data_IF_540838133281
#
_entry.id   IF_540838133281
#
_cell.length_a   1.000
_cell.length_b   1.000
_cell.length_c   1.000
_cell.angle_alpha   90.00
_cell.angle_beta   90.00
_cell.angle_gamma   90.00
#
_symmetry.space_group_name_H-M   'P 1'
#
loop_
_entity.id
_entity.type
_entity.pdbx_description
1 polymer ?
#
# COMPACT_ATOMS: atom_id res chain seq x y z
N UNK A 1 -87.12 -33.51 8.56
CA UNK A 1 -86.71 -31.88 8.61
C UNK A 1 -85.39 -32.02 9.32
N UNK A 2 -84.43 -32.04 8.22
CA UNK A 2 -83.83 -30.68 7.56
C UNK A 2 -82.56 -30.38 8.02
N UNK A 3 -81.64 -30.94 7.89
CA UNK A 3 -80.44 -30.45 6.57
C UNK A 3 -80.03 -28.90 7.06
N UNK A 4 -78.51 -29.10 7.10
CA UNK A 4 -77.56 -28.40 7.10
C UNK A 4 -76.52 -28.99 7.18
N UNK A 5 -75.03 -28.86 6.23
CA UNK A 5 -73.90 -28.22 5.93
C UNK A 5 -73.68 -27.39 4.95
N UNK A 6 -72.49 -26.64 5.63
CA UNK A 6 -71.22 -27.11 5.25
C UNK A 6 -69.99 -26.38 5.71
N UNK A 7 -68.44 -26.68 5.51
CA UNK A 7 -66.95 -26.69 4.84
C UNK A 7 -66.17 -26.06 6.45
N UNK A 8 -65.07 -25.83 6.53
CA UNK A 8 -63.74 -25.90 5.85
C UNK A 8 -62.94 -26.28 6.52
N UNK A 9 -62.08 -27.07 5.72
CA UNK A 9 -60.45 -27.64 6.39
C UNK A 9 -59.91 -26.20 6.16
N UNK A 10 -59.12 -25.69 7.38
CA UNK A 10 -57.82 -24.84 7.28
C UNK A 10 -56.93 -25.79 8.23
N UNK A 11 -55.73 -25.66 7.07
CA UNK A 11 -54.28 -26.16 7.05
C UNK A 11 -53.55 -25.29 8.25
N UNK A 12 -53.34 -25.71 9.87
CA UNK A 12 -52.33 -25.11 10.49
C UNK A 12 -51.13 -25.19 10.54
N UNK A 13 -50.48 -24.77 9.04
CA UNK A 13 -48.74 -24.60 8.80
C UNK A 13 -47.91 -23.41 8.71
N UNK A 14 -48.93 -22.25 8.84
CA UNK A 14 -48.09 -20.92 8.13
C UNK A 14 -47.40 -20.64 9.58
N UNK A 15 -48.16 -20.30 10.71
CA UNK A 15 -47.81 -19.34 11.91
C UNK A 15 -46.11 -19.84 12.29
N UNK A 16 -46.14 -21.18 12.57
CA UNK A 16 -44.84 -21.62 13.24
C UNK A 16 -43.00 -21.50 12.56
N UNK A 17 -43.33 -20.86 11.12
CA UNK A 17 -42.68 -21.00 10.43
C UNK A 17 -41.08 -19.47 10.73
N UNK A 18 -42.25 -18.33 10.50
CA UNK A 18 -41.97 -17.84 10.77
C UNK A 18 -41.00 -17.03 11.90
N UNK A 19 -41.87 -17.66 13.04
CA UNK A 19 -41.12 -17.06 14.30
C UNK A 19 -39.77 -17.76 14.37
N UNK A 20 -40.08 -19.21 14.40
CA UNK A 20 -38.36 -19.88 13.80
C UNK A 20 -37.32 -19.43 13.17
N UNK A 21 -37.86 -18.23 12.06
CA UNK A 21 -36.77 -17.83 11.13
C UNK A 21 -36.44 -16.46 11.99
N UNK A 22 -36.93 -16.04 12.64
CA UNK A 22 -37.10 -14.66 13.12
C UNK A 22 -35.98 -14.71 14.44
N UNK A 23 -36.27 -15.75 15.30
CA UNK A 23 -35.17 -16.03 16.13
C UNK A 23 -33.68 -16.76 15.91
N UNK A 24 -34.11 -17.88 14.90
CA UNK A 24 -32.46 -17.95 13.41
C UNK A 24 -31.78 -16.56 13.17
N UNK A 25 -32.48 -15.61 12.69
CA UNK A 25 -31.71 -14.34 12.83
C UNK A 25 -31.78 -13.72 13.44
N UNK A 26 -31.69 -13.44 14.91
CA UNK A 26 -31.73 -12.82 15.92
C UNK A 26 -30.51 -13.84 16.62
N UNK A 27 -30.49 -14.52 16.61
CA UNK A 27 -29.31 -15.80 17.11
C UNK A 27 -27.59 -15.56 16.08
N UNK A 28 -28.32 -15.58 14.59
CA UNK A 28 -27.01 -15.51 13.53
C UNK A 28 -26.51 -13.55 14.37
N UNK A 29 -27.44 -13.08 14.57
CA UNK A 29 -27.16 -11.79 14.50
C UNK A 29 -26.03 -11.24 15.93
N UNK A 30 -26.61 -11.69 16.97
CA UNK A 30 -25.82 -11.80 18.37
C UNK A 30 -24.21 -12.87 17.83
N UNK A 31 -24.04 -13.63 16.92
CA UNK A 31 -23.02 -14.88 16.86
C UNK A 31 -21.88 -13.71 16.30
N UNK A 32 -22.53 -12.85 15.30
CA UNK A 32 -21.67 -11.88 14.84
C UNK A 32 -20.85 -10.85 15.25
N UNK A 33 -22.04 -10.42 15.92
CA UNK A 33 -21.54 -9.21 17.14
C UNK A 33 -20.86 -9.70 18.35
N UNK A 34 -20.51 -10.50 18.59
CA UNK A 34 -19.68 -11.09 19.26
C UNK A 34 -18.11 -11.53 18.85
N UNK A 35 -18.64 -12.16 17.85
CA UNK A 35 -17.39 -12.39 16.53
C UNK A 35 -16.52 -11.03 16.59
N UNK A 36 -17.41 -10.32 16.22
CA UNK A 36 -16.37 -8.87 16.13
C UNK A 36 -16.21 -8.08 17.27
N UNK A 37 -16.80 -8.12 18.31
CA UNK A 37 -16.08 -8.07 19.40
C UNK A 37 -14.59 -8.70 19.93
N UNK A 38 -14.92 -10.15 19.99
CA UNK A 38 -13.98 -10.89 19.67
C UNK A 38 -13.33 -10.57 19.01
N UNK A 39 -13.05 -10.53 17.72
CA UNK A 39 -12.04 -9.56 16.81
C UNK A 39 -11.17 -8.05 17.21
N UNK A 40 -12.10 -7.83 17.63
CA UNK A 40 -11.60 -6.26 18.26
C UNK A 40 -10.70 -6.07 19.34
N UNK A 41 -10.98 -7.16 20.19
CA UNK A 41 -10.45 -7.66 21.26
C UNK A 41 -8.94 -8.19 21.66
N UNK A 42 -9.19 -9.09 20.20
CA UNK A 42 -7.93 -9.85 19.65
C UNK A 42 -7.05 -8.69 19.19
N UNK A 43 -7.43 -7.92 18.31
CA UNK A 43 -6.46 -7.15 17.73
C UNK A 43 -5.78 -5.94 18.79
N UNK A 44 -6.95 -5.38 19.79
CA UNK A 44 -6.43 -4.98 20.83
C UNK A 44 -5.38 -5.48 22.10
N UNK A 45 -5.46 -6.49 21.87
CA UNK A 45 -4.80 -7.32 22.78
C UNK A 45 -3.30 -7.65 21.77
N UNK A 46 -3.53 -7.94 20.67
CA UNK A 46 -1.92 -8.12 19.58
C UNK A 46 -1.59 -6.93 20.04
N UNK A 47 -1.68 -5.47 19.59
CA UNK A 47 -1.44 -4.05 19.40
C UNK A 47 -1.10 -3.54 21.33
N UNK A 48 -1.59 -4.73 22.12
CA UNK A 48 -0.78 -4.33 23.49
C UNK A 48 0.36 -5.16 23.69
N UNK A 49 0.23 -5.95 23.52
CA UNK A 49 1.24 -7.43 23.58
C UNK A 49 2.38 -6.84 22.65
N UNK A 50 2.65 -6.09 21.67
CA UNK A 50 3.80 -5.69 20.51
C UNK A 50 4.03 -4.80 21.15
N UNK A 51 3.38 -3.53 21.91
CA UNK A 51 3.81 -2.45 22.77
C UNK A 51 4.73 -2.62 24.25
N UNK A 52 4.73 -4.21 24.55
CA UNK A 52 5.36 -4.51 26.04
C UNK A 52 6.32 -5.42 24.93
N UNK A 53 6.54 -5.72 24.17
CA UNK A 53 8.31 -6.31 23.49
C UNK A 53 8.99 -5.65 22.97
N UNK A 54 8.89 -4.09 22.88
CA UNK A 54 9.77 -3.22 21.66
C UNK A 54 10.97 -2.60 22.35
N UNK A 55 12.03 -3.14 21.94
CA UNK A 55 13.26 -1.86 21.80
C UNK A 55 12.95 -1.01 21.41
N UNK A 56 13.64 0.30 22.49
CA UNK A 56 13.40 1.95 22.43
C UNK A 56 12.80 2.51 20.96
N UNK A 57 11.13 2.40 20.72
CA UNK A 57 10.47 2.51 18.94
C UNK A 57 11.28 3.93 18.69
N UNK A 58 12.33 4.05 18.00
CA UNK A 58 13.20 5.03 17.36
C UNK A 58 12.03 6.27 16.70
N UNK A 59 11.46 7.31 17.76
CA UNK A 59 10.62 8.50 16.82
C UNK A 59 11.02 8.49 15.92
N UNK A 60 10.53 9.37 14.50
CA UNK A 60 10.82 10.27 14.10
C UNK A 60 11.11 11.11 13.98
N UNK A 61 12.02 11.85 13.18
CA UNK A 61 12.80 13.50 13.43
C UNK A 61 11.58 14.08 13.11
N UNK A 62 10.79 14.97 14.00
CA UNK A 62 10.02 15.45 13.46
C UNK A 62 10.06 16.40 12.79
N UNK A 63 11.38 17.22 12.31
CA UNK A 63 11.58 18.15 11.18
C UNK A 63 11.89 17.92 10.08
N UNK A 64 12.27 16.63 10.19
CA UNK A 64 12.09 15.92 9.13
C UNK A 64 11.25 15.03 8.34
N UNK A 65 10.53 14.42 9.51
CA UNK A 65 8.78 13.97 8.96
C UNK A 65 7.92 15.08 9.59
N UNK A 66 7.16 15.69 8.70
CA UNK A 66 5.83 16.93 8.96
C UNK A 66 5.26 17.16 7.67
N UNK A 67 4.24 17.63 8.38
CA UNK A 67 2.89 18.22 7.22
C UNK A 67 3.73 18.56 6.15
N UNK A 68 4.65 20.17 6.62
CA UNK A 68 5.21 20.52 5.52
C UNK A 68 6.37 19.97 4.56
N UNK A 69 7.29 18.88 4.98
CA UNK A 69 7.89 18.00 4.46
C UNK A 69 6.61 16.68 3.21
N UNK A 70 5.59 16.37 4.09
CA UNK A 70 4.51 15.92 3.44
C UNK A 70 3.84 16.29 2.03
N UNK A 71 3.81 17.79 2.38
CA UNK A 71 3.15 19.23 0.91
C UNK A 71 4.84 18.91 -0.06
N UNK A 72 5.43 19.37 0.95
CA UNK A 72 6.67 19.14 -0.53
C UNK A 72 7.00 18.06 -1.24
N UNK A 73 6.87 17.13 -0.97
CA UNK A 73 7.00 15.37 -1.25
C UNK A 73 5.77 15.83 -2.38
N UNK A 74 4.26 16.04 -2.09
CA UNK A 74 3.63 15.85 -3.05
C UNK A 74 3.59 16.97 -4.19
N UNK A 75 4.36 17.97 -3.90
CA UNK A 75 4.99 19.67 -4.91
C UNK A 75 5.50 18.73 -5.73
N UNK A 76 6.90 18.38 -5.17
CA UNK A 76 8.09 17.98 -6.22
C UNK A 76 7.43 16.90 -7.51
N UNK A 77 6.39 15.88 -6.49
CA UNK A 77 6.01 14.55 -7.36
C UNK A 77 4.69 15.01 -8.36
N UNK A 78 3.61 15.55 -7.89
CA UNK A 78 2.23 16.17 -8.52
C UNK A 78 2.60 17.46 -8.87
N UNK A 79 3.30 18.64 -8.84
CA UNK A 79 3.51 19.75 -9.08
C UNK A 79 3.06 20.55 -10.64
N UNK A 80 3.54 19.50 -11.36
CA UNK A 80 3.22 20.06 -12.91
C UNK A 80 1.81 19.08 -12.86
N UNK A 81 0.97 18.66 -12.51
CA UNK A 81 -0.45 17.98 -12.71
C UNK A 81 -1.45 19.12 -12.42
N UNK A 82 -2.48 19.23 -13.65
CA UNK A 82 -3.56 20.10 -13.39
C UNK A 82 -4.29 19.47 -12.29
N UNK A 83 -4.63 21.04 -11.02
CA UNK A 83 -6.02 20.69 -10.48
C UNK A 83 -6.74 19.16 -10.25
N UNK A 84 -7.05 19.58 -11.96
CA UNK A 84 -8.42 18.06 -12.30
C UNK A 84 -7.80 17.14 -12.86
N UNK A 85 -6.61 16.98 -12.81
CA UNK A 85 -6.28 15.48 -13.24
C UNK A 85 -6.30 14.21 -12.69
N UNK A 86 -7.34 13.26 -13.27
CA UNK A 86 -7.49 12.20 -12.49
C UNK A 86 -6.25 10.96 -13.32
N UNK A 87 -5.81 11.06 -14.18
CA UNK A 87 -4.27 10.32 -15.13
C UNK A 87 -3.26 11.19 -15.09
N UNK A 88 -1.96 10.73 -15.33
CA UNK A 88 -0.96 11.86 -15.77
C UNK A 88 -0.73 11.65 -17.38
N UNK A 89 -0.47 12.43 -17.65
CA UNK A 89 0.38 12.82 -19.14
C UNK A 89 1.48 12.23 -19.23
N UNK A 90 1.39 11.54 -20.96
CA UNK A 90 3.29 10.88 -20.76
C UNK A 90 4.19 11.51 -20.46
N UNK A 91 4.42 13.34 -20.50
CA UNK A 91 5.52 13.83 -20.03
C UNK A 91 5.52 14.25 -18.90
N UNK A 92 4.24 14.19 -17.54
CA UNK A 92 5.08 13.60 -16.24
C UNK A 92 5.17 12.11 -16.21
N UNK A 93 4.57 11.23 -16.72
CA UNK A 93 5.13 9.35 -16.06
C UNK A 93 6.84 9.48 -16.83
N UNK A 94 6.71 10.28 -17.67
CA UNK A 94 8.12 10.48 -18.15
C UNK A 94 9.33 10.96 -16.92
N UNK A 95 8.78 11.81 -16.78
CA UNK A 95 9.35 12.51 -14.78
C UNK A 95 9.84 11.23 -14.16
N UNK A 96 8.85 10.83 -13.74
CA UNK A 96 8.47 9.99 -12.65
C UNK A 96 9.20 8.80 -12.91
N UNK A 97 9.51 7.91 -14.02
CA UNK A 97 10.16 7.30 -14.33
C UNK A 97 11.23 6.97 -14.74
N UNK A 98 11.84 8.21 -14.97
CA UNK A 98 13.54 8.41 -15.70
C UNK A 98 13.63 8.07 -17.04
N UNK A 99 12.72 8.24 -17.79
CA UNK A 99 12.55 8.19 -19.19
C UNK A 99 12.23 9.39 -19.98
N UNK A 100 13.04 10.28 -19.01
CA UNK A 100 13.42 11.48 -19.92
C UNK A 100 14.78 11.70 -20.60
N UNK A 101 15.22 12.71 -20.88
CA UNK A 101 16.46 12.67 -21.51
C UNK A 101 17.55 12.95 -20.34
N UNK A 102 18.37 12.19 -20.05
CA UNK A 102 19.59 12.38 -18.78
C UNK A 102 19.60 13.71 -18.03
N UNK A 103 19.64 15.38 -18.83
CA UNK A 103 19.87 16.01 -18.30
C UNK A 103 18.41 16.36 -17.22
N UNK A 104 16.89 15.85 -17.87
CA UNK A 104 15.98 16.18 -16.59
C UNK A 104 15.73 15.14 -15.88
N UNK A 105 16.69 13.64 -16.13
CA UNK A 105 16.94 12.91 -15.35
C UNK A 105 17.77 13.36 -13.93
N UNK A 106 18.82 13.40 -14.38
CA UNK A 106 19.83 14.28 -13.35
C UNK A 106 18.74 15.48 -12.38
N UNK A 107 18.68 16.38 -13.17
CA UNK A 107 18.02 17.80 -12.45
C UNK A 107 16.96 17.14 -11.48
N UNK A 108 15.93 16.28 -11.87
CA UNK A 108 15.19 15.66 -11.29
C UNK A 108 15.99 14.36 -9.82
N UNK A 109 16.57 14.15 -10.03
CA UNK A 109 17.73 13.61 -9.00
C UNK A 109 18.05 13.98 -8.23
N UNK A 110 18.79 15.53 -8.34
CA UNK A 110 18.91 16.77 -7.95
C UNK A 110 18.06 16.94 -7.04
N UNK A 111 16.37 17.35 -7.33
CA UNK A 111 15.56 18.07 -6.78
C UNK A 111 15.23 17.10 -5.53
N UNK A 112 15.37 15.69 -5.90
CA UNK A 112 14.85 15.13 -4.60
C UNK A 112 16.35 14.82 -3.96
N UNK A 113 17.25 14.87 -3.93
CA UNK A 113 18.44 14.69 -3.02
C UNK A 113 18.48 16.28 -2.34
N UNK A 114 18.64 17.04 -2.75
CA UNK A 114 18.64 18.14 -2.12
C UNK A 114 17.28 18.27 -0.95
N UNK A 115 16.19 18.28 -1.71
CA UNK A 115 15.10 18.09 -0.98
C UNK A 115 14.84 17.07 0.54
N UNK A 116 15.41 16.07 -0.13
CA UNK A 116 14.80 14.82 0.69
C UNK A 116 15.80 13.56 1.47
N UNK A 117 16.67 13.85 1.19
CA UNK A 117 17.68 12.84 0.99
C UNK A 117 18.42 13.11 2.78
N UNK A 118 18.20 14.03 3.34
CA UNK A 118 18.36 13.96 5.48
C UNK A 118 17.31 13.02 5.77
N UNK A 119 16.16 13.37 5.29
CA UNK A 119 15.16 12.38 6.21
C UNK A 119 15.17 10.97 6.20
N UNK A 120 15.81 10.26 4.26
CA UNK A 120 15.69 8.72 4.39
C UNK A 120 17.14 8.64 4.91
N UNK A 121 18.48 9.47 5.10
CA UNK A 121 19.69 9.35 5.90
C UNK A 121 19.17 8.90 7.21
N UNK A 122 17.98 9.92 8.13
CA UNK A 122 17.65 9.75 9.20
C UNK A 122 16.68 8.30 9.36
N UNK A 123 16.53 7.63 8.70
CA UNK A 123 15.61 6.32 8.66
C UNK A 123 16.56 5.21 7.45
N UNK A 124 17.87 5.69 7.58
CA UNK A 124 18.91 4.20 6.76
C UNK A 124 19.14 3.46 7.51
N UNK A 125 19.91 2.49 7.34
CA UNK A 125 20.02 1.19 8.25
C UNK A 125 20.81 1.24 9.12
N UNK A 126 21.61 1.92 9.38
CA UNK A 126 22.66 2.80 10.62
C UNK A 126 21.23 3.13 11.36
N UNK A 127 20.67 3.76 11.09
CA UNK A 127 20.05 4.76 12.36
C UNK A 127 18.34 4.28 12.08
N UNK A 128 18.12 3.23 11.46
CA UNK A 128 17.01 2.53 11.89
C UNK A 128 16.86 1.09 11.36
N UNK A 129 17.64 0.55 12.14
CA UNK A 129 18.01 -1.02 11.66
C UNK A 129 16.34 -2.17 11.88
N UNK A 130 16.49 -2.87 10.26
CA UNK A 130 15.38 -3.34 10.48
C UNK A 130 16.06 -5.03 10.28
N UNK A 131 15.52 -6.20 11.11
CA UNK A 131 15.77 -7.79 10.72
C UNK A 131 16.07 -7.73 9.39
N UNK A 132 18.08 -8.30 9.06
CA UNK A 132 18.59 -8.91 7.81
C UNK A 132 18.06 -9.27 6.89
N UNK A 133 17.94 -9.59 5.97
CA UNK A 133 17.38 -10.15 5.04
C UNK A 133 17.85 -11.70 5.04
N UNK A 134 19.69 -11.15 5.14
CA UNK A 134 20.66 -12.34 5.31
C UNK A 134 20.26 -13.94 6.66
N UNK A 135 19.66 -12.76 7.41
CA UNK A 135 19.79 -13.93 8.94
C UNK A 135 19.15 -14.80 8.59
N UNK A 136 19.17 -16.06 8.82
CA UNK A 136 17.98 -17.17 8.80
C UNK A 136 17.07 -17.09 9.30
N UNK A 137 15.90 -17.42 8.99
CA UNK A 137 13.90 -17.20 9.42
C UNK A 137 13.80 -15.73 8.37
N UNK A 138 14.56 -14.64 8.45
CA UNK A 138 14.04 -13.62 7.98
C UNK A 138 14.00 -13.17 6.42
N UNK A 139 14.21 -14.16 5.63
CA UNK A 139 14.18 -13.27 4.28
C UNK A 139 12.60 -14.17 3.53
N UNK A 140 11.64 -15.23 3.99
CA UNK A 140 10.43 -15.11 3.90
C UNK A 140 9.40 -14.34 4.26
N UNK A 141 8.25 -14.62 2.86
CA UNK A 141 7.01 -13.87 3.15
C UNK A 141 6.41 -13.74 4.51
N UNK A 142 6.40 -14.57 5.19
CA UNK A 142 5.63 -14.92 6.70
C UNK A 142 6.44 -13.80 7.51
N UNK A 143 8.01 -14.43 7.43
CA UNK A 143 9.01 -13.33 8.42
C UNK A 143 8.42 -11.88 8.19
N UNK A 144 8.93 -11.15 6.97
CA UNK A 144 8.41 -9.82 6.41
C UNK A 144 7.35 -9.58 7.15
N UNK A 145 6.06 -10.27 7.09
CA UNK A 145 4.61 -10.12 7.17
C UNK A 145 4.30 -9.78 8.98
N UNK A 146 5.47 -10.87 9.71
CA UNK A 146 5.69 -11.05 11.05
C UNK A 146 6.15 -9.25 11.48
N UNK A 147 7.03 -8.90 10.79
CA UNK A 147 8.01 -7.68 11.20
C UNK A 147 7.11 -6.70 10.58
N UNK A 148 6.47 -6.68 9.99
CA UNK A 148 5.87 -5.50 9.18
C UNK A 148 5.67 -4.39 10.28
N UNK A 149 4.61 -4.42 11.46
CA UNK A 149 3.60 -3.93 12.48
C UNK A 149 5.36 -2.91 13.21
N UNK A 150 6.05 -3.71 12.93
CA UNK A 150 6.88 -2.82 14.21
C UNK A 150 8.10 -2.04 13.19
N UNK A 151 8.28 -2.52 12.17
CA UNK A 151 8.94 -2.06 10.67
C UNK A 151 8.62 -0.44 10.67
N UNK A 152 7.04 -0.22 10.63
CA UNK A 152 6.34 0.45 10.23
C UNK A 152 5.43 1.63 11.66
N UNK A 153 5.91 1.06 12.51
CA UNK A 153 5.61 2.13 13.56
C UNK A 153 5.74 3.21 13.87
N UNK A 154 6.95 3.70 13.51
CA UNK A 154 7.70 5.16 13.66
C UNK A 154 6.66 5.96 12.48
N UNK A 155 6.44 5.24 10.94
CA UNK A 155 5.66 5.82 10.54
C UNK A 155 3.93 6.07 10.61
N UNK A 156 3.55 5.04 11.08
CA UNK A 156 2.50 4.92 11.19
C UNK A 156 2.14 6.15 12.12
N UNK A 157 2.65 5.90 13.55
CA UNK A 157 2.81 7.33 14.21
C UNK A 157 2.97 8.35 13.61
N UNK A 158 3.38 8.34 12.58
CA UNK A 158 3.50 10.03 11.94
C UNK A 158 2.44 10.14 11.33
N UNK A 159 1.35 9.59 10.60
CA UNK A 159 0.38 9.22 9.97
C UNK A 159 -0.85 9.59 10.85
N UNK A 160 -0.19 9.57 12.37
CA UNK A 160 -1.61 10.03 13.75
C UNK A 160 -1.00 11.42 14.33
N UNK A 161 0.48 11.56 13.79
CA UNK A 161 0.26 13.18 14.13
C UNK A 161 -0.26 13.86 13.16
N UNK A 162 -0.13 13.66 11.72
CA UNK A 162 -0.50 13.99 10.89
C UNK A 162 -2.03 14.42 10.40
N UNK A 163 -2.85 13.43 11.46
CA UNK A 163 -3.90 13.16 11.28
C UNK A 163 -3.99 14.81 11.93
N UNK A 164 -3.33 14.61 13.72
CA UNK A 164 -3.50 15.74 14.44
C UNK A 164 -3.67 17.25 14.15
N UNK A 165 -2.22 17.38 13.52
CA UNK A 165 -2.09 18.50 12.98
C UNK A 165 -2.82 19.64 12.07
N UNK A 166 -3.71 18.63 11.40
CA UNK A 166 -4.52 19.48 10.46
C UNK A 166 -5.45 20.63 11.52
N UNK A 167 -5.40 20.40 12.29
CA UNK A 167 -6.18 21.20 13.75
C UNK A 167 -5.08 22.53 14.24
N UNK A 168 -6.20 23.48 13.61
CA UNK A 168 -5.94 24.91 14.83
C UNK A 168 -7.30 24.59 15.55
N UNK A 169 -7.78 23.51 16.50
CA UNK A 169 -8.45 22.79 17.20
C UNK A 169 -9.83 22.33 16.88
N UNK A 170 -10.22 21.85 15.60
CA UNK A 170 -10.92 21.50 14.74
C UNK A 170 -11.42 19.91 14.74
N UNK A 171 -12.57 19.83 15.56
CA UNK A 171 -13.00 18.20 15.58
C UNK A 171 -13.39 17.75 14.18
N UNK A 172 -13.13 18.58 13.34
CA UNK A 172 -13.24 18.07 11.54
C UNK A 172 -12.72 16.47 11.27
N UNK A 173 -13.56 15.45 11.45
CA UNK A 173 -12.64 14.10 10.64
C UNK A 173 -12.32 13.85 9.94
N UNK A 174 -13.07 14.85 8.63
CA UNK A 174 -12.64 14.24 7.20
C UNK A 174 -11.08 15.49 7.15
N UNK A 175 -10.83 16.14 8.18
CA UNK A 175 -9.60 17.06 7.85
C UNK A 175 -8.49 16.26 8.47
N UNK A 176 -8.72 15.54 9.36
CA UNK A 176 -7.73 14.70 9.95
C UNK A 176 -7.66 13.33 9.00
N UNK A 177 -8.57 12.85 8.70
CA UNK A 177 -8.48 11.43 7.52
C UNK A 177 -7.47 11.96 6.25
N UNK A 178 -7.87 13.39 6.25
CA UNK A 178 -6.89 13.79 4.87
C UNK A 178 -5.42 14.02 5.16
N UNK A 179 -5.36 14.28 6.56
CA UNK A 179 -3.83 14.93 6.83
C UNK A 179 -3.48 13.28 6.73
N UNK A 180 -3.93 12.37 7.95
CA UNK A 180 -3.26 11.11 7.50
C UNK A 180 -3.07 10.45 6.00
N UNK A 181 -4.18 10.92 4.95
CA UNK A 181 -4.12 10.24 3.89
C UNK A 181 -2.72 10.89 2.92
N UNK A 182 -2.80 11.84 3.36
CA UNK A 182 -1.44 13.06 2.94
C UNK A 182 0.09 12.87 3.42
N UNK A 183 0.02 11.94 4.56
CA UNK A 183 1.39 11.66 5.06
C UNK A 183 1.59 10.28 4.67
N UNK A 184 0.25 9.22 4.65
CA UNK A 184 0.44 8.34 4.28
C UNK A 184 1.44 7.86 2.78
N UNK A 185 0.67 8.91 1.44
CA UNK A 185 0.85 8.97 0.32
C UNK A 185 2.47 9.34 -0.27
N UNK A 186 2.62 10.30 0.43
CA UNK A 186 3.95 11.00 0.67
C UNK A 186 5.15 10.49 1.38
N UNK A 187 4.44 9.49 2.31
CA UNK A 187 5.51 8.44 2.84
C UNK A 187 6.36 7.48 2.20
N UNK A 188 4.86 7.02 1.40
CA UNK A 188 4.74 5.76 0.24
C UNK A 188 6.09 6.20 -0.93
N UNK A 189 6.01 7.59 -1.25
CA UNK A 189 6.84 8.23 -2.11
C UNK A 189 8.42 8.32 -1.77
N UNK A 190 8.36 9.03 -0.57
CA UNK A 190 9.75 8.75 -0.26
C UNK A 190 10.41 8.05 0.01
N UNK A 191 9.83 7.04 0.74
CA UNK A 191 10.30 5.57 1.04
C UNK A 191 10.63 4.32 -0.30
N UNK A 192 9.60 4.56 -1.43
CA UNK A 192 9.57 3.76 -2.59
C UNK A 192 10.35 4.35 -3.81
N UNK A 193 9.54 5.62 -4.38
CA UNK A 193 10.25 6.26 -5.00
C UNK A 193 10.97 7.15 -5.01
N UNK A 194 10.94 7.85 -4.54
CA UNK A 194 12.29 9.28 -3.84
C UNK A 194 13.37 8.66 -3.77
N UNK A 195 13.78 7.36 -3.00
CA UNK A 195 14.98 6.53 -1.79
C UNK A 195 15.62 6.41 -3.83
N UNK A 196 14.89 5.67 -4.70
CA UNK A 196 15.11 5.18 -5.94
C UNK A 196 15.90 6.08 -6.96
N UNK A 197 15.45 7.37 -7.23
CA UNK A 197 15.71 8.90 -7.18
C UNK A 197 17.25 9.15 -6.38
N UNK A 198 17.46 9.19 -5.52
CA UNK A 198 18.39 9.88 -4.42
C UNK A 198 19.72 8.66 -4.05
N UNK A 199 19.17 7.44 -4.27
CA UNK A 199 20.52 6.11 -4.19
C UNK A 199 20.48 5.61 -5.64
N UNK A 200 20.55 6.40 -6.60
CA UNK A 200 20.47 5.26 -8.02
C UNK A 200 21.73 5.13 -8.02
N UNK A 201 22.97 5.40 -7.68
CA UNK A 201 23.88 4.40 -7.83
C UNK A 201 24.39 3.39 -6.63
N UNK A 202 23.10 3.63 -5.44
CA UNK A 202 23.26 2.71 -4.52
C UNK A 202 22.17 2.13 -4.12
N UNK A 203 21.63 0.99 -5.54
CA UNK A 203 20.03 0.37 -5.61
C UNK A 203 20.05 -0.63 -4.26
N UNK A 204 21.37 -1.41 -3.63
CA UNK A 204 21.06 -2.51 -2.70
C UNK A 204 20.76 -1.79 -1.61
N UNK A 205 20.73 -0.69 -1.11
CA UNK A 205 20.46 0.20 0.04
C UNK A 205 18.81 0.44 -0.17
N UNK A 206 18.28 0.76 -1.73
CA UNK A 206 16.75 0.66 -1.91
C UNK A 206 16.21 -0.84 -1.25
N UNK A 207 16.71 -1.60 -2.44
CA UNK A 207 16.45 -2.94 -2.53
C UNK A 207 16.45 -3.57 -0.67
N UNK A 208 17.35 -3.83 0.00
CA UNK A 208 17.53 -4.08 0.97
C UNK A 208 17.09 -3.57 2.46
N UNK A 209 16.62 -1.94 2.01
CA UNK A 209 15.96 -1.42 3.59
C UNK A 209 14.76 -0.78 2.32
N UNK A 210 14.36 0.14 1.79
CA UNK A 210 13.72 1.36 1.79
C UNK A 210 12.79 0.59 1.49
N UNK A 211 12.88 -0.65 0.46
CA UNK A 211 11.97 -1.18 -0.27
C UNK A 211 10.70 -1.73 0.95
N UNK A 212 11.36 -2.34 2.08
CA UNK A 212 10.87 -3.30 3.27
C UNK A 212 10.04 -2.19 4.11
N UNK A 213 10.42 -0.68 4.91
CA UNK A 213 9.94 0.11 4.70
C UNK A 213 8.86 0.35 4.12
N UNK A 214 8.62 0.93 3.03
CA UNK A 214 7.42 1.22 2.38
C UNK A 214 6.41 0.09 2.27
N UNK A 215 6.65 -1.47 2.32
CA UNK A 215 5.87 -2.34 2.00
C UNK A 215 4.99 -2.81 3.54
N UNK A 216 6.21 -2.22 4.73
CA UNK A 216 5.66 -2.35 5.84
C UNK A 216 4.45 -1.68 6.17
N UNK A 217 4.78 -0.22 5.60
CA UNK A 217 3.81 1.04 5.66
C UNK A 217 2.63 0.92 5.01
N UNK A 218 2.78 0.34 3.59
CA UNK A 218 1.67 -0.19 3.09
C UNK A 218 0.78 -0.85 3.79
N UNK A 219 1.27 -2.28 4.32
CA UNK A 219 0.96 -2.88 4.75
C UNK A 219 -0.06 -2.82 6.46
N UNK A 220 0.40 -1.29 6.77
CA UNK A 220 -0.09 -1.26 8.17
C UNK A 220 -1.08 -0.29 7.57
N UNK A 221 -1.07 0.63 6.27
CA UNK A 221 -2.04 1.63 5.68
C UNK A 221 -3.73 0.42 4.60
N UNK A 222 -2.92 -0.74 4.51
CA UNK A 222 -4.20 -1.41 3.99
C UNK A 222 -4.78 -2.37 5.13
N UNK A 223 -4.38 -2.61 6.43
CA UNK A 223 -5.13 -3.10 7.50
C UNK A 223 -5.16 -1.72 9.02
N UNK A 224 -5.90 -0.34 8.20
CA UNK A 224 -6.25 0.63 9.10
C UNK A 224 -7.61 0.47 8.49
N UNK A 225 -8.64 1.08 9.05
CA UNK A 225 -9.73 2.15 8.49
C UNK A 225 -9.82 3.17 9.40
N UNK A 226 -10.48 4.18 8.97
CA UNK A 226 -9.60 4.66 7.39
C UNK A 226 -9.14 4.64 6.65
N UNK A 227 -9.15 3.31 5.32
CA UNK A 227 -8.17 3.40 4.03
C UNK A 227 -7.44 4.52 3.70
N UNK A 228 -6.36 4.72 4.06
CA UNK A 228 -5.88 6.37 3.01
C UNK A 228 -5.93 6.46 1.74
N UNK A 229 -5.49 4.99 1.19
CA UNK A 229 -5.47 4.66 -0.53
C UNK A 229 -6.91 5.18 -1.08
N UNK A 230 -8.44 4.67 0.12
CA UNK A 230 -9.44 4.78 0.33
C UNK A 230 -10.31 6.52 0.17
N UNK A 231 -9.29 7.45 0.86
CA UNK A 231 -9.71 8.74 1.10
C UNK A 231 -10.09 9.21 -0.39
N UNK A 232 -11.39 10.28 -0.08
CA UNK A 232 -11.73 10.75 -1.03
C UNK A 232 -11.19 11.43 -2.09
N UNK A 233 -9.93 12.30 -1.46
CA UNK A 233 -8.70 12.82 -2.63
C UNK A 233 -8.03 11.82 -3.34
N UNK A 234 -8.34 10.73 -3.07
CA UNK A 234 -7.33 9.64 -3.94
C UNK A 234 -8.40 8.52 -4.62
N UNK A 235 -8.93 8.00 -4.00
CA UNK A 235 -9.67 7.15 -4.69
C UNK A 235 -10.33 6.96 -5.78
N UNK A 236 -10.75 8.08 -6.66
CA UNK A 236 -11.35 7.90 -7.97
C UNK A 236 -10.13 8.61 -8.69
N UNK A 237 -8.55 8.31 -8.60
CA UNK A 237 -8.00 9.09 -9.28
C UNK A 237 -6.57 8.69 -9.64
N UNK A 238 -6.60 7.14 -10.84
CA UNK A 238 -5.31 6.95 -10.52
C UNK A 238 -4.15 7.20 -10.58
N UNK A 239 -3.85 8.59 -10.86
CA UNK A 239 -2.53 9.30 -11.00
C UNK A 239 -2.52 9.19 -9.31
N UNK A 240 -3.04 9.29 -7.81
CA UNK A 240 -2.51 9.54 -6.71
C UNK A 240 -2.60 7.40 -6.20
N UNK A 241 -3.57 7.22 -6.68
CA UNK A 241 -3.91 5.92 -5.56
C UNK A 241 -3.13 4.96 -6.55
N UNK A 242 -2.33 4.71 -7.33
CA UNK A 242 -1.69 3.77 -7.75
C UNK A 242 -0.09 3.88 -7.38
N UNK A 243 0.01 4.97 -6.76
CA UNK A 243 1.25 5.40 -6.18
C UNK A 243 1.77 4.47 -4.96
N UNK A 244 0.33 4.16 -3.94
CA UNK A 244 0.32 3.63 -3.15
C UNK A 244 0.56 2.13 -3.28
N UNK A 245 0.14 1.04 -4.30
CA UNK A 245 0.91 0.12 -4.82
C UNK A 245 1.59 -0.52 -4.90
N UNK A 246 2.55 0.66 -5.71
CA UNK A 246 3.80 0.60 -6.36
C UNK A 246 4.77 -0.50 -5.37
N UNK A 247 5.24 -0.29 -3.99
CA UNK A 247 6.06 -1.43 -3.05
C UNK A 247 5.59 -2.15 -2.81
N UNK A 248 4.18 -3.05 -3.68
CA UNK A 248 3.88 -4.37 -3.85
C UNK A 248 4.53 -4.93 -5.20
N UNK A 249 4.29 -4.20 -5.95
CA UNK A 249 5.39 -4.65 -7.54
C UNK A 249 6.21 -4.47 -7.42
N UNK A 250 7.24 -3.79 -6.31
CA UNK A 250 9.23 -3.45 -6.36
C UNK A 250 9.25 -4.97 -5.24
N UNK A 251 8.35 -5.64 -5.03
CA UNK A 251 8.80 -6.97 -4.10
C UNK A 251 9.56 -8.01 -4.69
N UNK A 252 10.32 -8.73 -4.02
CA UNK A 252 10.66 -9.98 -5.51
C UNK A 252 9.59 -10.84 -4.32
N UNK A 253 8.73 -10.56 -3.39
CA UNK A 253 7.49 -11.97 -3.19
C UNK A 253 6.40 -11.89 -3.94
N UNK A 254 5.90 -13.52 -4.28
CA UNK A 254 4.63 -13.48 -5.65
C UNK A 254 3.39 -13.02 -4.49
N UNK A 255 3.66 -12.97 -3.49
CA UNK A 255 2.25 -13.08 -2.63
C UNK A 255 2.19 -11.33 -3.09
N UNK A 256 3.30 -11.13 -2.79
CA UNK A 256 2.39 -8.81 -3.04
C UNK A 256 2.69 -8.76 -4.53
N UNK A 257 2.79 -9.51 -5.34
CA UNK A 257 2.24 -9.53 -6.46
C UNK A 257 0.87 -9.61 -6.78
N UNK A 258 0.29 -10.94 -6.49
CA UNK A 258 -0.91 -11.20 -6.27
C UNK A 258 -1.79 -10.41 -5.74
N UNK A 259 -1.33 -9.83 -4.17
CA UNK A 259 -1.93 -8.44 -3.86
C UNK A 259 -2.15 -7.47 -4.73
N UNK A 260 -1.65 -6.92 -5.12
CA UNK A 260 -1.23 -6.06 -6.25
C UNK A 260 -2.45 -6.36 -7.38
N UNK A 261 -2.51 -7.05 -7.70
CA UNK A 261 -3.22 -7.49 -8.78
C UNK A 261 -4.60 -7.27 -8.22
N UNK A 262 -4.98 -7.66 -7.39
CA UNK A 262 -5.99 -8.11 -6.42
C UNK A 262 -7.00 -6.35 -5.79
N UNK A 263 -5.77 -5.50 -5.30
CA UNK A 263 -6.28 -4.53 -5.28
C UNK A 263 -5.97 -3.15 -6.77
N UNK A 264 -5.59 -3.35 -7.28
CA UNK A 264 -5.66 -2.79 -8.84
C UNK A 264 -6.97 -3.35 -9.32
N UNK A 265 -7.50 -4.60 -9.17
CA UNK A 265 -8.48 -5.27 -10.19
C UNK A 265 -9.73 -4.51 -9.14
N UNK A 266 -9.74 -4.29 -8.32
CA UNK A 266 -10.48 -3.67 -6.94
C UNK A 266 -10.80 -2.60 -7.48
N UNK A 267 -9.90 -1.64 -7.62
CA UNK A 267 -10.11 -0.41 -7.99
C UNK A 267 -10.62 0.12 -10.22
N UNK A 268 -9.86 -1.15 -10.83
CA UNK A 268 -10.42 -1.09 -11.97
C UNK A 268 -12.34 -1.10 -11.81
N UNK A 269 -12.38 -2.08 -11.15
CA UNK A 269 -14.09 -2.44 -11.33
C UNK A 269 -14.67 -1.29 -10.39
N UNK A 270 -14.14 -0.30 -9.55
CA UNK A 270 -14.44 0.96 -8.94
C UNK A 270 -14.53 2.27 -10.26
N UNK A 271 -13.66 1.92 -11.05
CA UNK A 271 -14.04 3.07 -12.12
C UNK A 271 -15.38 3.07 -13.50
N UNK A 272 -14.92 1.39 -13.47
CA UNK A 272 -15.76 0.80 -14.63
C UNK A 272 -17.08 0.98 -13.94
N UNK A 273 -17.80 1.04 -12.88
CA UNK A 273 -19.08 1.51 -11.98
C UNK A 273 -19.37 2.60 -12.22
N UNK A 274 -18.33 3.49 -12.45
CA UNK A 274 -18.28 5.20 -12.22
C UNK A 274 -18.62 5.65 -13.87
N UNK A 275 -18.12 4.86 -14.90
CA UNK A 275 -17.79 4.84 -16.33
C UNK A 275 -16.92 6.05 -16.68
N UNK A 276 -15.52 6.10 -15.56
CA UNK A 276 -14.18 7.05 -16.39
C UNK A 276 -13.60 6.09 -17.23
N UNK A 277 -13.87 6.03 -18.38
CA UNK A 277 -13.46 5.19 -19.49
C UNK A 277 -11.61 5.82 -19.32
N UNK A 278 -11.46 7.05 -19.32
CA UNK A 278 -9.92 7.41 -19.30
C UNK A 278 -9.27 6.75 -17.91
N UNK A 279 -9.85 7.13 -17.07
CA UNK A 279 -9.27 6.80 -16.00
C UNK A 279 -9.24 5.20 -15.79
N UNK A 280 -10.10 4.66 -16.18
CA UNK A 280 -9.92 2.62 -16.55
C UNK A 280 -9.33 2.01 -16.95
N UNK A 281 -8.58 3.07 -18.47
CA UNK A 281 -7.63 2.95 -19.62
C UNK A 281 -6.47 2.82 -18.92
N UNK A 282 -5.86 3.86 -18.06
CA UNK A 282 -4.30 4.06 -17.30
C UNK A 282 -4.41 2.54 -15.94
N UNK A 283 -5.63 2.21 -15.60
CA UNK A 283 -5.44 1.53 -14.64
C UNK A 283 -5.29 0.06 -14.99
N UNK A 284 -6.21 -0.17 -16.05
CA UNK A 284 -5.51 -1.53 -17.26
C UNK A 284 -3.90 -1.28 -17.63
N UNK A 285 -3.48 -0.01 -18.03
CA UNK A 285 -2.52 -0.27 -18.60
C UNK A 285 -1.60 -0.88 -16.67
N UNK A 286 -1.48 0.29 -15.78
CA UNK A 286 -0.95 -0.80 -15.28
C UNK A 286 -1.15 -1.86 -13.99
N UNK A 287 -2.05 -2.14 -14.98
CA UNK A 287 -2.37 -4.04 -14.72
C UNK A 287 -1.25 -4.97 -15.57
N UNK A 288 -1.46 -4.57 -16.52
CA UNK A 288 -0.16 -4.99 -17.69
C UNK A 288 0.99 -4.93 -17.02
N UNK A 289 1.63 -3.41 -16.72
CA UNK A 289 3.01 -3.56 -16.24
C UNK A 289 3.37 -4.70 -14.98
N UNK A 290 1.89 -4.90 -14.05
CA UNK A 290 2.01 -5.61 -12.57
C UNK A 290 2.25 -7.08 -13.19
N UNK A 291 1.28 -7.50 -14.42
CA UNK A 291 1.79 -8.99 -15.07
C UNK A 291 3.24 -9.04 -15.50
N UNK A 292 3.50 -8.07 -16.26
CA UNK A 292 5.24 -8.46 -16.35
C UNK A 292 6.11 -8.46 -14.93
N UNK A 293 5.94 -7.71 -14.39
CA UNK A 293 6.96 -7.71 -13.15
C UNK A 293 6.28 -9.07 -12.41
N UNK A 294 5.07 -9.45 -12.10
CA UNK A 294 4.77 -10.82 -11.17
C UNK A 294 5.05 -12.23 -12.53
N UNK A 295 5.32 -12.26 -13.55
CA UNK A 295 6.34 -12.92 -14.62
C UNK A 295 7.32 -13.18 -14.14
N UNK A 296 8.20 -12.26 -14.18
CA UNK A 296 9.71 -12.36 -13.96
C UNK A 296 9.59 -12.87 -11.97
N UNK A 297 8.88 -12.81 -11.42
CA UNK A 297 8.73 -13.13 -10.00
C UNK A 297 8.67 -14.59 -10.24
N UNK A 298 7.18 -15.26 -10.83
CA UNK A 298 7.15 -16.12 -11.02
C UNK A 298 7.84 -17.38 -11.43
N UNK A 299 8.56 -17.10 -12.15
CA UNK A 299 9.82 -17.62 -13.52
C UNK A 299 11.18 -17.96 -12.62
N UNK A 300 11.20 -16.60 -11.56
CA UNK A 300 13.05 -16.75 -10.96
C UNK A 300 12.46 -16.45 -9.54
N UNK A 301 11.47 -16.57 -9.03
CA UNK A 301 11.48 -15.60 -7.49
C UNK A 301 12.02 -14.56 -6.91
N UNK A 302 12.84 -13.76 -7.87
CA UNK A 302 13.30 -12.39 -7.83
C UNK A 302 13.60 -12.23 -8.74
N UNK A 303 14.08 -10.68 -9.21
CA UNK A 303 14.14 -10.19 -10.15
C UNK A 303 16.09 -9.61 -10.50
N UNK A 304 15.98 -10.77 -11.55
CA UNK A 304 17.38 -11.05 -11.65
C UNK A 304 18.50 -10.10 -12.13
N UNK A 305 17.45 -8.58 -12.96
CA UNK A 305 18.56 -7.85 -12.85
C UNK A 305 19.58 -6.65 -11.78
N UNK A 306 18.62 -7.39 -11.13
CA UNK A 306 18.88 -6.99 -9.15
C UNK A 306 20.31 -7.81 -8.84
N UNK A 307 20.90 -8.74 -9.80
CA UNK A 307 22.36 -9.67 -9.25
C UNK A 307 23.02 -9.38 -8.69
N UNK A 308 23.70 -8.61 -9.83
CA UNK A 308 25.11 -7.81 -9.38
C UNK A 308 25.06 -7.49 -8.08
N UNK A 309 24.17 -6.00 -7.91
CA UNK A 309 24.35 -5.05 -7.17
C UNK A 309 23.43 -5.46 -5.69
N UNK A 310 22.97 -6.34 -5.94
CA UNK A 310 22.72 -7.06 -5.01
C UNK A 310 23.31 -8.54 -4.08
N UNK A 311 24.96 -8.61 -5.12
CA UNK A 311 25.82 -9.48 -4.58
C UNK A 311 25.26 -11.06 -5.15
N UNK A 312 24.49 -11.26 -5.52
CA UNK A 312 23.93 -12.33 -6.10
C UNK A 312 24.59 -13.40 -7.32
N UNK A 313 24.78 -14.49 -6.99
CA UNK A 313 25.37 -15.10 -8.18
C UNK A 313 23.99 -15.33 -8.75
N UNK A 314 24.31 -15.16 -10.12
CA UNK A 314 23.33 -15.01 -11.78
C UNK A 314 23.12 -16.70 -11.96
N UNK A 315 22.32 -17.01 -11.91
CA UNK A 315 22.04 -19.17 -12.66
C UNK A 315 22.16 -18.14 -14.09
N UNK A 316 22.29 -19.50 -14.90
CA UNK A 316 22.77 -20.03 -16.35
C UNK A 316 21.39 -19.58 -17.45
N UNK A 317 20.04 -19.61 -16.59
CA UNK A 317 18.62 -19.60 -17.08
C UNK A 317 18.37 -18.10 -17.04
N UNK A 318 19.17 -17.67 -15.83
CA UNK A 318 18.59 -15.98 -15.54
C UNK A 318 19.79 -15.27 -16.53
N UNK A 319 20.53 -15.85 -17.17
CA UNK A 319 21.75 -14.78 -17.75
C UNK A 319 21.05 -15.04 -19.27
N UNK A 320 20.65 -16.22 -19.51
CA UNK A 320 20.41 -16.77 -21.21
C UNK A 320 19.07 -15.77 -21.18
N UNK A 321 17.95 -15.44 -20.05
CA UNK A 321 16.93 -14.67 -20.34
C UNK A 321 17.69 -13.00 -20.37
N UNK A 322 18.37 -12.77 -19.19
CA UNK A 322 18.87 -11.12 -19.69
C UNK A 322 19.33 -11.11 -21.02
N UNK A 323 20.35 -11.65 -21.26
CA UNK A 323 21.03 -11.66 -23.09
C UNK A 323 19.80 -11.79 -24.21
N UNK A 324 18.46 -12.82 -24.17
CA UNK A 324 17.65 -12.44 -24.66
C UNK A 324 16.68 -11.63 -25.01
N UNK A 325 17.14 -10.47 -24.08
CA UNK A 325 16.11 -9.02 -24.17
C UNK A 325 14.83 -8.82 -23.11
N UNK A 326 15.27 -9.79 -22.11
CA UNK A 326 14.55 -9.66 -20.77
C UNK A 326 13.93 -8.64 -20.05
N UNK A 327 12.57 -8.66 -19.83
CA UNK A 327 12.16 -6.99 -19.39
C UNK A 327 13.09 -6.75 -17.93
N UNK A 328 13.60 -5.21 -17.83
CA UNK A 328 14.44 -4.70 -17.06
C UNK A 328 13.68 -3.58 -16.68
N UNK A 329 13.82 -3.14 -15.01
CA UNK A 329 12.57 -1.95 -14.56
C UNK A 329 13.60 -1.53 -13.77
N UNK A 330 13.48 -0.08 -13.99
CA UNK A 330 14.43 0.69 -12.93
C UNK A 330 16.16 0.84 -12.89
N UNK A 331 16.83 0.30 -13.75
CA UNK A 331 18.21 -0.34 -13.93
C UNK A 331 18.98 0.70 -15.21
N UNK A 332 18.15 1.39 -15.86
CA UNK A 332 19.06 2.27 -16.94
C UNK A 332 19.12 4.15 -16.60
#
# INVERSE_FOLDING_TARGET
>A
MDVQEPGTTGNPRQGNKKTSRKARREIRQKAKNIQAVVAIAFAAVVVILAAMASPAVSTLNKRLFSPATYSRIQHVWFGDLPSSATIASFDIAKKWFGAGSPEDKAAFDNTCTTAFRDALVSVGPKAYPIPSLDSPGNSSYAAELSHAPTVAAPFAAALTDAANEKEGGSSDIRAREEGAADAALSLILLLDQMSRNIFRDDQKLVYGHYDRLSRSLLRHVLATSPRADLHPKFRAKPVFRLWFYMPLMHSEFLEDHRRYEALVGEFLAELEARGDKEAEEYVRESLKFGEKHKSIIEKFGRYPYRNEIMGRKTTKEESEWLEAGGETFGTK
#
